data_IF_196817991028
#
_entry.id   IF_196817991028
#
_cell.length_a   1.000
_cell.length_b   1.000
_cell.length_c   1.000
_cell.angle_alpha   90.00
_cell.angle_beta   90.00
_cell.angle_gamma   90.00
#
_symmetry.space_group_name_H-M   'P 1'
#
loop_
_entity.id
_entity.type
_entity.pdbx_description
1 polymer ?
#
# COMPACT_ATOMS: atom_id res chain seq x y z
N UNK A 1 32.96 36.34 -26.63
CA UNK A 1 32.88 37.97 -27.77
C UNK A 1 32.19 37.47 -29.08
N UNK A 2 31.38 38.04 -29.60
CA UNK A 2 30.72 38.97 -29.45
C UNK A 2 28.96 38.91 -30.08
N UNK A 3 27.98 39.73 -29.24
CA UNK A 3 26.61 39.98 -29.70
C UNK A 3 26.68 40.31 -30.62
N UNK A 4 25.22 40.06 -31.67
CA UNK A 4 24.63 40.74 -32.64
C UNK A 4 23.06 40.54 -32.40
N UNK A 5 22.78 41.82 -32.25
CA UNK A 5 21.76 42.84 -32.23
C UNK A 5 20.45 42.38 -33.25
N UNK A 6 18.97 42.23 -32.49
CA UNK A 6 17.54 42.32 -33.47
C UNK A 6 17.80 43.64 -33.86
N UNK A 7 16.53 44.05 -34.71
CA UNK A 7 16.00 45.03 -34.96
C UNK A 7 14.64 44.65 -35.86
N UNK A 8 12.87 45.21 -34.77
CA UNK A 8 11.76 45.40 -35.23
C UNK A 8 11.27 43.70 -35.10
N UNK A 9 9.92 43.80 -34.35
CA UNK A 9 8.87 45.31 -33.82
C UNK A 9 7.88 44.37 -35.17
N UNK A 10 6.54 43.88 -34.75
CA UNK A 10 5.70 43.78 -34.74
C UNK A 10 4.71 43.08 -33.55
N UNK A 11 3.73 43.58 -32.74
CA UNK A 11 3.03 42.98 -31.48
C UNK A 11 1.90 42.20 -32.24
N UNK A 12 1.88 41.14 -31.65
CA UNK A 12 0.58 40.53 -31.62
C UNK A 12 -0.29 40.05 -30.32
N UNK A 13 -0.99 40.31 -30.56
CA UNK A 13 -1.58 40.21 -28.56
C UNK A 13 -1.71 39.06 -28.57
N UNK A 14 -1.04 38.14 -27.42
CA UNK A 14 -1.31 36.50 -27.23
C UNK A 14 -1.92 36.72 -25.66
N UNK A 15 -3.19 36.66 -26.00
CA UNK A 15 -4.38 36.41 -24.39
C UNK A 15 -3.35 35.64 -23.13
N UNK A 16 -3.01 36.60 -23.03
CA UNK A 16 -2.87 36.06 -21.33
C UNK A 16 -3.98 35.16 -20.34
N UNK A 17 -4.12 34.29 -21.01
CA UNK A 17 -4.55 33.17 -19.80
C UNK A 17 -3.74 32.40 -18.69
N UNK A 18 -4.05 33.45 -17.94
CA UNK A 18 -3.30 33.22 -16.56
C UNK A 18 -3.74 31.73 -16.07
N UNK A 19 -2.78 31.05 -16.53
CA UNK A 19 -2.26 29.69 -15.92
C UNK A 19 -2.15 29.91 -14.62
N UNK A 20 -3.47 29.49 -14.03
CA UNK A 20 -3.30 29.78 -12.39
C UNK A 20 -2.25 28.22 -11.91
N UNK A 21 -1.23 28.48 -10.87
CA UNK A 21 -0.29 27.48 -11.04
C UNK A 21 -1.37 26.66 -9.94
N UNK A 22 -1.21 25.39 -10.63
CA UNK A 22 -1.97 24.09 -10.46
C UNK A 22 -0.68 23.53 -9.09
N UNK A 23 0.12 25.00 -7.84
CA UNK A 23 0.22 24.37 -7.01
C UNK A 23 -1.25 24.61 -5.79
N UNK A 24 -2.25 23.38 -5.91
CA UNK A 24 -2.82 22.72 -4.59
C UNK A 24 -1.60 21.83 -4.03
N UNK A 25 -0.46 22.08 -4.40
CA UNK A 25 -0.32 20.93 -2.49
C UNK A 25 -1.17 20.52 -1.46
N UNK A 26 -2.34 19.96 -1.59
CA UNK A 26 -2.93 19.12 -0.44
C UNK A 26 -1.83 18.27 -0.02
N UNK A 27 -0.69 18.30 0.84
CA UNK A 27 0.16 17.63 1.46
C UNK A 27 -1.18 16.75 2.61
N UNK A 28 -1.62 15.84 1.45
CA UNK A 28 -2.08 14.56 2.32
C UNK A 28 -0.49 13.72 3.20
N UNK A 29 -0.50 13.82 4.17
CA UNK A 29 0.46 13.04 4.91
C UNK A 29 -0.10 11.53 4.76
N UNK A 30 0.85 11.01 4.12
CA UNK A 30 0.71 9.19 3.97
C UNK A 30 -0.21 8.79 4.89
N UNK A 31 -1.49 8.65 4.87
CA UNK A 31 -2.39 7.98 5.54
C UNK A 31 -1.97 6.66 5.31
N UNK A 32 -1.29 6.04 6.84
CA UNK A 32 -1.14 4.70 6.61
C UNK A 32 -2.53 4.88 7.74
N UNK A 33 -3.29 4.10 7.23
CA UNK A 33 -4.75 2.96 7.87
C UNK A 33 -4.49 2.09 8.74
N UNK A 34 -4.13 1.67 9.56
CA UNK A 34 -4.02 0.92 10.24
C UNK A 34 -5.00 0.49 11.59
N UNK A 35 -5.16 -0.51 12.38
CA UNK A 35 -6.43 -0.64 13.46
C UNK A 35 -5.04 0.16 14.77
N UNK A 36 -5.96 1.08 15.75
CA UNK A 36 -5.51 1.53 16.91
C UNK A 36 -3.61 1.95 17.03
N UNK A 37 -4.10 2.72 17.43
CA UNK A 37 -2.34 3.44 17.11
C UNK A 37 -1.14 2.81 17.46
N UNK A 38 -0.18 2.91 16.92
CA UNK A 38 1.24 2.96 17.74
C UNK A 38 2.73 3.27 16.37
N UNK A 39 1.88 2.68 15.30
CA UNK A 39 3.45 2.75 14.17
C UNK A 39 3.10 4.26 13.81
N UNK A 40 3.70 5.19 14.44
CA UNK A 40 3.94 6.70 13.61
C UNK A 40 5.52 6.61 12.14
N UNK A 41 4.83 6.22 10.99
CA UNK A 41 6.09 6.00 9.93
C UNK A 41 6.50 7.66 9.55
N UNK A 42 7.82 7.68 9.01
CA UNK A 42 8.14 8.56 8.69
C UNK A 42 7.81 8.59 7.31
N UNK A 43 7.30 9.51 6.91
CA UNK A 43 6.89 10.05 5.35
C UNK A 43 7.86 9.67 4.72
N UNK A 44 8.96 10.10 4.92
CA UNK A 44 10.27 9.36 3.75
C UNK A 44 10.84 8.23 3.75
N UNK A 45 10.41 7.70 4.53
CA UNK A 45 10.97 5.71 4.46
C UNK A 45 9.52 5.91 3.86
N UNK A 46 8.39 6.15 4.23
CA UNK A 46 7.44 5.37 3.48
C UNK A 46 7.06 5.38 2.29
N UNK A 47 7.51 7.03 1.72
CA UNK A 47 7.37 7.10 0.32
C UNK A 47 8.71 6.39 -0.28
N UNK A 48 9.93 5.92 0.37
CA UNK A 48 11.01 5.11 -0.56
C UNK A 48 10.75 3.91 -0.50
N UNK A 49 9.55 3.24 0.41
CA UNK A 49 9.06 1.67 0.48
C UNK A 49 8.06 1.41 -1.05
N UNK A 50 7.66 2.76 -1.03
CA UNK A 50 6.96 2.68 -2.03
C UNK A 50 7.17 2.94 -3.52
N UNK A 51 8.50 2.73 -3.82
CA UNK A 51 9.42 2.66 -5.02
C UNK A 51 10.01 1.73 -5.08
N UNK A 52 9.99 0.73 -4.29
CA UNK A 52 10.97 -0.41 -4.23
C UNK A 52 9.81 -1.63 -5.10
N UNK A 53 10.78 -2.61 -5.67
CA UNK A 53 9.64 -3.40 -6.50
C UNK A 53 8.69 -3.96 -5.49
N UNK A 54 7.46 -4.35 -6.32
CA UNK A 54 6.40 -4.69 -5.61
C UNK A 54 6.28 -6.06 -6.16
N UNK A 55 5.34 -7.40 -4.85
CA UNK A 55 5.37 -8.19 -5.14
C UNK A 55 4.43 -8.65 -6.89
N UNK A 56 3.25 -7.48 -6.41
CA UNK A 56 2.43 -7.68 -7.21
C UNK A 56 1.63 -6.17 -7.78
N UNK A 57 1.25 -5.72 -9.25
CA UNK A 57 1.40 -4.17 -9.04
C UNK A 57 0.30 -3.65 -10.58
N UNK A 58 -0.59 -3.78 -10.25
CA UNK A 58 -2.03 -3.37 -11.73
C UNK A 58 -2.83 -2.38 -11.48
N UNK A 59 -3.37 -1.94 -12.28
CA UNK A 59 -4.30 -0.74 -12.35
C UNK A 59 -5.54 -1.21 -11.84
N UNK A 60 -5.72 -0.79 -10.85
CA UNK A 60 -7.44 -1.36 -10.56
C UNK A 60 -8.34 -0.37 -10.08
N UNK A 61 -9.79 -0.91 -9.93
CA UNK A 61 -10.70 0.15 -9.48
C UNK A 61 -10.45 -0.01 -8.11
N UNK A 62 -10.71 1.26 -7.29
CA UNK A 62 -10.30 1.38 -6.34
C UNK A 62 -11.76 2.32 -5.98
N UNK A 63 -12.56 2.05 -4.48
CA UNK A 63 -13.66 2.95 -3.77
C UNK A 63 -13.26 3.30 -2.74
N UNK A 64 -12.93 4.24 -1.68
CA UNK A 64 -12.70 4.21 -0.56
C UNK A 64 -13.94 3.77 0.11
N UNK A 65 -13.65 4.19 1.56
CA UNK A 65 -15.14 3.82 2.52
C UNK A 65 -15.53 5.36 2.92
N UNK A 66 -15.30 6.07 2.06
CA UNK A 66 -16.30 7.43 2.35
C UNK A 66 -17.83 7.53 1.59
N UNK A 67 -18.68 7.44 2.19
CA UNK A 67 -20.39 7.37 1.62
C UNK A 67 -19.92 8.23 0.55
N UNK A 68 -20.31 8.03 -0.72
CA UNK A 68 -20.66 8.44 -2.06
C UNK A 68 -19.47 8.48 -2.82
N UNK A 69 -18.43 7.69 -2.24
CA UNK A 69 -17.24 7.81 -2.81
C UNK A 69 -17.65 7.06 -4.02
N UNK A 70 -16.81 7.24 -5.28
CA UNK A 70 -16.71 7.24 -6.64
C UNK A 70 -15.82 6.02 -7.09
N UNK A 71 -15.79 4.45 -7.69
CA UNK A 71 -14.91 3.89 -8.37
C UNK A 71 -13.88 4.67 -9.21
N UNK A 72 -12.44 4.46 -8.99
CA UNK A 72 -11.57 5.35 -9.37
C UNK A 72 -10.43 4.44 -10.15
N UNK A 73 -10.15 4.27 -11.08
CA UNK A 73 -8.37 4.04 -11.47
C UNK A 73 -7.46 3.89 -10.98
N UNK A 74 -6.64 3.43 -10.36
CA UNK A 74 -5.42 3.59 -9.67
C UNK A 74 -4.39 2.56 -9.75
N UNK A 75 -3.54 2.84 -9.92
CA UNK A 75 -1.95 1.87 -10.01
C UNK A 75 -2.01 1.47 -8.50
N UNK A 76 -1.89 0.45 -8.26
CA UNK A 76 -2.06 -0.77 -6.72
C UNK A 76 -0.68 -1.30 -6.68
N UNK A 77 0.35 -1.35 -5.98
CA UNK A 77 1.09 -2.03 -5.87
C UNK A 77 1.61 -2.67 -4.51
N UNK A 78 1.79 -3.50 -4.47
CA UNK A 78 2.00 -4.85 -2.52
C UNK A 78 3.25 -4.53 -2.80
N UNK A 79 3.93 -3.82 -1.83
CA UNK A 79 5.27 -4.08 -1.01
C UNK A 79 5.59 -4.50 0.18
N UNK A 80 6.12 -5.57 0.60
CA UNK A 80 6.03 -6.16 1.76
C UNK A 80 4.68 -6.55 2.40
N UNK A 81 4.08 -5.69 2.84
CA UNK A 81 2.50 -5.78 4.11
C UNK A 81 1.69 -4.36 3.79
N UNK A 82 2.44 -3.66 2.49
CA UNK A 82 1.98 -2.33 2.41
C UNK A 82 1.27 -2.24 1.32
N UNK A 83 -0.24 -2.01 1.25
CA UNK A 83 -0.72 -2.04 -0.06
C UNK A 83 -0.82 -0.66 -0.73
N UNK A 84 -0.12 0.15 -1.77
CA UNK A 84 -0.10 1.19 -2.12
C UNK A 84 -0.85 1.59 -2.82
N UNK A 85 -1.43 2.78 -3.55
CA UNK A 85 -2.40 3.39 -4.40
C UNK A 85 -2.18 4.61 -4.90
N UNK A 86 -1.64 4.71 -6.09
CA UNK A 86 -1.40 6.09 -6.77
C UNK A 86 -2.39 6.40 -8.20
N UNK A 87 -2.80 7.77 -8.43
CA UNK A 87 -2.79 8.19 -9.93
C UNK A 87 -2.03 7.33 -10.87
N UNK A 88 -2.99 7.21 -11.70
CA UNK A 88 -1.91 6.69 -12.95
C UNK A 88 -0.70 7.48 -13.27
N UNK A 89 -1.01 9.10 -13.00
CA UNK A 89 -0.01 10.34 -13.80
C UNK A 89 0.81 10.87 -12.31
N UNK A 90 0.40 10.04 -11.26
CA UNK A 90 1.25 10.63 -9.92
C UNK A 90 2.53 9.74 -9.76
N UNK A 91 3.31 9.89 -9.16
CA UNK A 91 4.69 9.20 -8.92
C UNK A 91 4.49 8.98 -7.00
N UNK A 92 3.54 10.19 -6.60
CA UNK A 92 3.30 9.87 -5.04
C UNK A 92 2.70 9.42 -4.85
N UNK A 93 2.58 8.13 -3.66
CA UNK A 93 1.41 7.32 -3.49
C UNK A 93 0.18 7.98 -3.25
N UNK A 94 -0.79 8.56 -3.39
CA UNK A 94 -2.22 9.10 -2.68
C UNK A 94 -2.40 8.76 -1.14
N UNK A 95 -1.92 7.12 -0.77
CA UNK A 95 -2.40 6.36 0.44
C UNK A 95 -1.44 5.08 0.27
N UNK A 96 -1.57 4.33 1.31
CA UNK A 96 -0.76 3.31 1.84
C UNK A 96 -2.42 2.70 2.93
N UNK A 97 -1.99 1.39 2.55
CA UNK A 97 -2.80 -0.08 3.46
C UNK A 97 -1.95 -0.68 4.53
N UNK A 98 -2.01 -0.86 5.85
CA UNK A 98 -1.21 -1.57 6.23
C UNK A 98 -2.02 -2.84 6.22
N UNK A 99 -1.21 -3.93 5.87
CA UNK A 99 -1.99 -5.12 5.85
C UNK A 99 -2.12 -5.90 7.24
N UNK A 100 -2.55 -5.72 7.87
CA UNK A 100 -2.56 -6.33 9.56
C UNK A 100 -4.12 -5.94 10.42
N UNK A 101 -4.29 -6.90 10.70
CA UNK A 101 -5.95 -7.29 11.27
C UNK A 101 -6.97 -7.30 10.15
N UNK A 102 -6.77 -7.04 8.74
CA UNK A 102 -7.25 -6.86 7.46
C UNK A 102 -7.98 -8.15 7.36
N UNK A 103 -9.37 -8.19 6.73
CA UNK A 103 -10.22 -9.12 5.82
C UNK A 103 -10.41 -8.60 4.49
N UNK A 104 -9.76 -9.56 3.77
CA UNK A 104 -10.15 -9.61 2.38
C UNK A 104 -10.98 -10.76 2.12
N UNK A 105 -12.36 -9.96 1.73
CA UNK A 105 -13.39 -10.91 0.84
C UNK A 105 -13.90 -10.39 -0.48
N UNK A 106 -14.19 -11.84 -0.77
CA UNK A 106 -14.62 -11.21 -2.56
C UNK A 106 -16.11 -11.23 -2.05
N UNK A 107 -16.73 -10.18 -3.17
CA UNK A 107 -17.99 -9.34 -3.33
C UNK A 107 -18.23 -9.78 -4.71
N UNK A 108 -17.82 -9.39 -5.79
CA UNK A 108 -17.89 -10.19 -6.96
C UNK A 108 -17.18 -10.82 -7.88
N UNK A 109 -17.85 -11.28 -8.74
CA UNK A 109 -16.25 -12.30 -9.57
C UNK A 109 -15.08 -11.63 -9.59
N UNK A 110 -15.20 -10.33 -10.15
CA UNK A 110 -14.20 -9.80 -10.42
C UNK A 110 -13.82 -8.63 -9.27
N UNK A 111 -14.17 -8.48 -8.40
CA UNK A 111 -14.12 -7.42 -7.14
C UNK A 111 -13.96 -8.50 -5.94
N UNK A 112 -13.28 -7.30 -4.93
CA UNK A 112 -12.76 -7.95 -3.63
C UNK A 112 -12.73 -6.59 -2.58
N UNK A 113 -12.66 -6.69 -1.49
CA UNK A 113 -12.77 -5.38 -0.62
C UNK A 113 -12.06 -5.98 0.51
N UNK A 114 -11.33 -4.83 1.20
CA UNK A 114 -10.57 -4.94 2.48
C UNK A 114 -11.02 -4.24 3.36
N UNK A 115 -11.90 -4.90 4.74
CA UNK A 115 -11.90 -3.99 5.94
C UNK A 115 -10.68 -4.42 6.71
N UNK A 116 -11.21 -3.74 8.35
CA UNK A 116 -10.14 -4.06 8.99
C UNK A 116 -10.45 -4.28 10.41
N UNK A 117 -10.35 -5.31 11.56
CA UNK A 117 -11.28 -5.97 12.37
C UNK A 117 -12.03 -5.13 13.21
N UNK A 118 -11.08 -3.72 13.51
CA UNK A 118 -11.37 -2.47 14.99
C UNK A 118 -12.09 -2.04 14.02
N UNK A 119 -12.19 -1.54 12.38
CA UNK A 119 -13.17 -0.65 11.94
C UNK A 119 -13.35 -1.40 10.45
N UNK A 120 -14.47 -2.07 10.83
CA UNK A 120 -15.00 -2.85 9.24
C UNK A 120 -15.86 -2.33 8.70
N UNK A 121 -16.09 -1.13 9.13
CA UNK A 121 -17.04 -0.26 7.96
C UNK A 121 -15.99 0.56 7.05
N UNK A 122 -15.12 0.71 7.58
CA UNK A 122 -13.98 1.16 7.03
C UNK A 122 -13.47 0.10 5.75
N UNK A 123 -14.33 0.00 4.56
CA UNK A 123 -14.60 -1.04 3.65
C UNK A 123 -13.55 -0.24 2.59
N UNK A 124 -12.85 -0.54 1.89
CA UNK A 124 -12.07 -0.58 0.31
C UNK A 124 -12.41 -1.32 -0.54
N UNK A 125 -13.16 -1.11 -1.67
CA UNK A 125 -13.68 -2.03 -2.64
C UNK A 125 -12.35 -1.95 -3.91
N UNK A 126 -11.89 -3.05 -4.32
CA UNK A 126 -11.48 -3.15 -5.50
C UNK A 126 -12.09 -3.82 -6.74
N UNK A 127 -11.89 -3.24 -8.09
CA UNK A 127 -12.71 -3.97 -9.05
C UNK A 127 -10.90 -4.30 -10.47
N UNK A 128 -11.18 -5.58 -10.43
CA UNK A 128 -10.19 -5.96 -11.70
C UNK A 128 -10.87 -6.67 -12.55
N UNK A 129 -10.04 -6.71 -13.77
CA UNK A 129 -10.24 -6.91 -15.26
C UNK A 129 -10.65 -8.49 -15.58
N UNK A 130 -10.18 -9.31 -14.42
CA UNK A 130 -11.22 -10.35 -14.52
C UNK A 130 -10.75 -10.89 -13.59
N UNK A 131 -12.04 -12.40 -13.10
CA UNK A 131 -11.96 -13.14 -11.72
C UNK A 131 -10.58 -13.52 -11.42
N UNK A 132 -9.77 -14.70 -11.98
CA UNK A 132 -8.40 -14.91 -12.24
C UNK A 132 -7.72 -13.59 -11.28
N UNK A 133 -7.50 -12.41 -11.84
CA UNK A 133 -6.82 -11.36 -11.31
C UNK A 133 -7.76 -11.08 -10.16
N UNK A 134 -8.61 -11.30 -9.40
CA UNK A 134 -9.39 -10.73 -8.72
C UNK A 134 -8.26 -12.17 -7.19
N UNK A 135 -8.69 -13.34 -7.91
CA UNK A 135 -8.67 -14.47 -6.83
C UNK A 135 -6.66 -14.04 -6.30
N UNK A 136 -5.96 -14.09 -7.63
CA UNK A 136 -4.35 -13.47 -7.57
C UNK A 136 -3.87 -12.55 -6.56
N UNK A 137 -4.93 -11.40 -6.15
CA UNK A 137 -4.62 -10.01 -5.64
C UNK A 137 -5.45 -10.88 -3.95
N UNK A 138 -6.49 -11.49 -4.09
CA UNK A 138 -6.49 -11.74 -2.98
C UNK A 138 -5.68 -12.95 -2.32
N UNK A 139 -5.33 -13.79 -3.09
CA UNK A 139 -4.29 -14.66 -2.24
C UNK A 139 -2.77 -13.93 -1.63
N UNK A 140 -2.52 -12.96 -2.74
CA UNK A 140 -1.44 -11.71 -2.14
C UNK A 140 -0.95 -11.85 -0.94
N UNK A 141 -2.45 -10.15 -1.25
CA UNK A 141 -2.87 -9.92 -0.18
C UNK A 141 -3.36 -10.27 1.17
N UNK A 142 -3.79 -11.93 1.18
CA UNK A 142 -3.75 -12.88 2.80
C UNK A 142 -2.77 -13.36 2.80
N UNK A 143 -1.58 -13.25 1.78
CA UNK A 143 0.20 -13.63 2.32
C UNK A 143 1.12 -12.80 2.89
N UNK A 144 0.86 -11.67 2.23
CA UNK A 144 1.25 -10.37 2.62
C UNK A 144 0.54 -9.78 3.80
N UNK A 145 -0.57 -10.42 5.10
CA UNK A 145 -0.68 -9.77 6.35
C UNK A 145 -0.34 -10.41 7.52
N UNK A 146 -0.30 -9.78 8.03
CA UNK A 146 0.81 -10.26 9.46
C UNK A 146 0.42 -11.10 10.21
N UNK A 147 -0.26 -11.85 10.16
CA UNK A 147 -1.11 -12.74 10.67
C UNK A 147 -0.74 -14.13 9.66
N UNK A 148 -0.75 -14.26 8.55
CA UNK A 148 -0.12 -15.15 8.09
C UNK A 148 1.60 -15.14 8.23
N UNK A 149 2.29 -13.77 7.88
CA UNK A 149 3.92 -14.25 7.70
C UNK A 149 4.19 -14.29 9.40
N UNK A 150 3.39 -14.09 10.49
CA UNK A 150 3.71 -14.66 11.81
C UNK A 150 3.59 -16.16 11.95
N UNK A 151 2.40 -16.80 11.47
CA UNK A 151 2.16 -18.00 10.94
C UNK A 151 3.03 -18.77 10.68
N UNK A 152 3.84 -18.31 9.21
CA UNK A 152 4.57 -18.67 8.93
C UNK A 152 5.73 -19.15 9.37
N UNK A 153 6.11 -17.59 9.91
CA UNK A 153 7.22 -17.81 10.81
C UNK A 153 7.63 -18.68 11.65
N UNK A 154 6.66 -18.87 12.46
CA UNK A 154 6.14 -19.89 13.65
C UNK A 154 6.20 -21.75 13.19
N UNK A 155 6.20 -21.39 12.18
CA UNK A 155 6.13 -22.93 11.45
C UNK A 155 7.67 -23.29 10.68
N UNK A 156 7.83 -22.09 10.28
CA UNK A 156 9.38 -22.47 9.31
C UNK A 156 10.69 -23.06 10.83
N UNK A 157 10.21 -22.30 11.90
CA UNK A 157 11.31 -22.42 12.79
C UNK A 157 10.93 -23.51 13.30
N UNK A 158 9.75 -23.98 13.67
CA UNK A 158 9.08 -25.22 14.63
C UNK A 158 9.85 -26.47 12.86
N UNK A 159 10.06 -26.00 11.55
CA UNK A 159 10.57 -27.56 10.76
C UNK A 159 12.08 -27.39 11.26
N UNK A 160 12.61 -26.10 10.82
CA UNK A 160 14.16 -25.39 11.37
C UNK A 160 14.61 -26.78 12.45
N UNK A 161 13.69 -26.34 13.62
CA UNK A 161 14.33 -27.27 14.74
C UNK A 161 14.25 -28.62 14.85
N UNK A 162 12.84 -28.54 13.89
CA UNK A 162 12.89 -30.71 14.44
C UNK A 162 14.07 -31.01 13.34
N UNK A 163 14.45 -30.42 12.34
CA UNK A 163 15.33 -30.90 11.40
C UNK A 163 16.93 -30.88 12.00
N UNK A 164 16.90 -29.77 12.61
CA UNK A 164 18.82 -29.17 13.13
C UNK A 164 19.01 -29.65 14.63
N UNK A 165 17.78 -29.47 15.03
CA UNK A 165 17.74 -30.11 16.94
C UNK A 165 18.08 -29.05 17.37
N UNK A 166 18.57 -27.64 16.46
CA UNK A 166 18.38 -26.27 17.59
C UNK A 166 17.65 -24.91 17.05
N UNK A 167 17.09 -23.92 17.75
CA UNK A 167 16.33 -23.22 17.05
C UNK A 167 16.95 -22.67 16.19
N UNK A 168 16.45 -21.66 15.32
CA UNK A 168 17.39 -20.78 14.06
C UNK A 168 17.20 -19.56 14.64
N UNK A 169 16.73 -18.73 15.60
CA UNK A 169 17.07 -17.93 16.67
C UNK A 169 18.32 -17.54 17.54
N UNK A 170 18.32 -18.70 18.04
CA UNK A 170 19.16 -18.92 19.07
C UNK A 170 20.63 -18.11 18.60
N UNK A 171 20.90 -18.22 17.68
CA UNK A 171 22.36 -17.56 17.21
C UNK A 171 22.09 -15.93 17.00
N UNK A 172 20.95 -15.56 16.64
CA UNK A 172 21.00 -14.28 17.18
C UNK A 172 20.54 -13.49 18.68
N UNK A 173 20.56 -14.33 19.55
CA UNK A 173 20.56 -13.72 20.92
C UNK A 173 19.02 -13.14 21.11
N UNK A 174 17.83 -13.68 20.38
CA UNK A 174 17.01 -13.37 20.53
C UNK A 174 15.50 -14.08 21.72
N UNK A 175 15.61 -13.41 22.93
CA UNK A 175 15.06 -13.81 24.20
C UNK A 175 13.72 -14.65 23.48
N UNK A 176 13.39 -15.17 24.47
CA UNK A 176 11.64 -16.23 23.94
C UNK A 176 10.60 -15.26 24.73
N UNK A 177 10.91 -14.05 25.34
CA UNK A 177 10.01 -12.75 26.07
C UNK A 177 9.84 -12.01 24.55
N UNK A 178 11.07 -11.78 23.48
CA UNK A 178 10.88 -11.17 22.52
C UNK A 178 10.77 -11.98 21.12
N UNK A 179 10.39 -13.11 21.10
CA UNK A 179 9.88 -14.04 20.14
C UNK A 179 8.44 -13.71 20.30
N UNK A 180 7.64 -13.43 19.02
CA UNK A 180 6.44 -13.29 18.66
C UNK A 180 5.30 -14.59 19.44
N UNK A 181 4.70 -14.52 21.06
CA UNK A 181 4.41 -15.49 21.35
C UNK A 181 3.03 -16.01 21.30
N UNK A 182 2.43 -17.03 20.76
CA UNK A 182 0.95 -17.45 20.03
C UNK A 182 0.10 -17.51 21.36
N UNK A 183 0.58 -16.89 22.52
CA UNK A 183 -0.54 -17.04 24.12
C UNK A 183 -1.53 -15.95 24.14
N UNK A 184 -1.62 -15.40 23.27
CA UNK A 184 -3.21 -13.99 23.28
C UNK A 184 -4.28 -14.20 22.29
N UNK A 185 -4.23 -15.02 21.42
CA UNK A 185 -5.54 -14.75 20.76
C UNK A 185 -6.32 -16.28 20.69
N UNK A 186 -7.14 -15.99 21.71
CA UNK A 186 -7.94 -16.75 22.04
C UNK A 186 -8.81 -16.98 20.41
N UNK A 187 -9.33 -17.93 19.93
CA UNK A 187 -10.23 -18.42 18.96
C UNK A 187 -11.42 -17.68 18.97
#
# INVERSE_FOLDING_TARGET
MAAVVLPGGRRCGTFLARGRPAARRARLALRVLGPGGAMRYNEKELQALSRQPAELAAELGMRGPKKGSVLKRRLVKLVVNFLFYFRTDEAEPVGALLLEHCRVTQEEPSGFSISFIEDPERKYHFECRSEEQCQEWMGALRRASYEFMRRSLIFYRNEIQKMTGKDPLEQFGISEEARFQLGGLKA
#
